data_IF_522204399071
#
_entry.id   IF_522204399071
#
_cell.length_a   1.000
_cell.length_b   1.000
_cell.length_c   1.000
_cell.angle_alpha   90.00
_cell.angle_beta   90.00
_cell.angle_gamma   90.00
#
_symmetry.space_group_name_H-M   'P 1'
#
loop_
_entity.id
_entity.type
_entity.pdbx_description
1 polymer ?
#
# COMPACT_ATOMS: atom_id res chain seq x y z
N UNK A 1 69.98 -51.88 4.84
CA UNK A 1 69.72 -50.57 4.52
C UNK A 1 69.25 -50.83 3.20
N UNK A 2 68.10 -50.60 2.94
CA UNK A 2 67.08 -51.01 1.86
C UNK A 2 66.94 -48.91 1.26
N UNK A 3 67.69 -48.65 0.30
CA UNK A 3 66.83 -47.34 -0.22
C UNK A 3 65.81 -47.41 -1.12
N UNK A 4 64.56 -46.59 -0.37
CA UNK A 4 63.56 -46.53 -1.41
C UNK A 4 63.71 -45.62 -2.60
N UNK A 5 63.44 -45.90 -3.87
CA UNK A 5 62.95 -45.34 -5.05
C UNK A 5 62.59 -44.01 -4.65
N UNK A 6 63.08 -42.69 -5.32
CA UNK A 6 62.78 -41.54 -5.27
C UNK A 6 60.81 -41.45 -5.98
N UNK A 7 59.47 -41.32 -5.32
CA UNK A 7 58.25 -41.81 -5.51
C UNK A 7 58.37 -40.49 -6.71
N UNK A 8 58.04 -40.97 -7.86
CA UNK A 8 57.05 -40.25 -8.81
C UNK A 8 56.14 -39.19 -9.03
N UNK A 9 56.10 -38.76 -8.21
CA UNK A 9 54.84 -37.35 -7.73
C UNK A 9 55.83 -36.40 -7.39
N UNK A 10 56.06 -35.45 -8.43
CA UNK A 10 56.67 -34.16 -8.21
C UNK A 10 54.77 -33.26 -7.74
N UNK A 11 55.07 -32.42 -6.29
CA UNK A 11 53.98 -31.51 -5.90
C UNK A 11 53.10 -30.78 -7.46
N UNK A 12 52.48 -30.17 -6.76
CA UNK A 12 51.49 -29.51 -7.67
C UNK A 12 52.12 -28.50 -8.31
N UNK A 13 53.12 -27.49 -7.54
CA UNK A 13 54.10 -26.77 -8.25
C UNK A 13 55.03 -27.21 -9.11
N UNK A 14 55.54 -28.30 -9.58
CA UNK A 14 56.26 -28.71 -10.65
C UNK A 14 55.16 -28.63 -12.23
N UNK A 15 54.03 -28.52 -12.14
CA UNK A 15 53.52 -28.35 -13.50
C UNK A 15 53.75 -26.50 -13.56
N UNK A 16 53.89 -26.00 -12.66
CA UNK A 16 53.54 -24.52 -12.87
C UNK A 16 55.13 -24.44 -13.72
N UNK A 17 56.25 -24.73 -12.49
CA UNK A 17 57.88 -24.33 -13.17
C UNK A 17 58.02 -24.77 -14.35
N UNK A 18 57.62 -25.86 -14.88
CA UNK A 18 58.21 -26.34 -16.21
C UNK A 18 57.21 -25.61 -17.20
N UNK A 19 56.12 -25.03 -16.97
CA UNK A 19 55.76 -24.15 -18.23
C UNK A 19 55.27 -22.83 -17.94
N UNK A 20 56.61 -21.75 -17.68
CA UNK A 20 56.47 -20.71 -17.73
C UNK A 20 55.59 -19.96 -18.32
N UNK A 21 55.55 -20.18 -20.24
CA UNK A 21 54.49 -19.17 -20.63
C UNK A 21 52.79 -19.77 -20.59
N UNK A 22 52.31 -21.01 -20.12
CA UNK A 22 51.22 -21.24 -20.06
C UNK A 22 50.89 -20.79 -18.20
N UNK A 23 51.68 -20.51 -17.62
CA UNK A 23 51.27 -20.36 -16.31
C UNK A 23 51.03 -18.83 -16.59
N UNK A 24 51.84 -17.99 -17.22
CA UNK A 24 52.10 -16.47 -17.30
C UNK A 24 51.08 -15.90 -17.67
N UNK A 25 50.51 -16.76 -18.96
CA UNK A 25 48.60 -16.58 -19.67
C UNK A 25 47.85 -17.23 -19.00
N UNK A 26 47.42 -18.23 -17.83
CA UNK A 26 46.89 -18.46 -16.98
C UNK A 26 46.75 -17.59 -15.80
N UNK A 27 47.86 -17.16 -15.39
CA UNK A 27 47.57 -15.77 -14.45
C UNK A 27 47.25 -14.57 -15.17
N UNK A 28 47.55 -14.16 -16.66
CA UNK A 28 46.82 -13.11 -17.22
C UNK A 28 45.37 -13.43 -17.11
N UNK A 29 45.15 -14.32 -17.72
CA UNK A 29 43.62 -14.81 -17.88
C UNK A 29 42.74 -14.81 -16.63
N UNK A 30 43.10 -15.20 -15.37
CA UNK A 30 42.50 -14.81 -13.93
C UNK A 30 42.58 -13.42 -13.81
N UNK A 31 43.69 -12.68 -13.68
CA UNK A 31 43.77 -11.21 -13.58
C UNK A 31 42.88 -10.82 -14.29
N UNK A 32 42.55 -10.75 -16.02
CA UNK A 32 41.25 -10.34 -16.63
C UNK A 32 39.96 -10.76 -16.09
N UNK A 33 39.99 -11.84 -16.25
CA UNK A 33 38.85 -12.46 -15.05
C UNK A 33 38.53 -11.57 -14.06
N UNK A 34 39.43 -10.79 -13.22
CA UNK A 34 39.15 -10.70 -12.17
C UNK A 34 38.86 -9.03 -12.04
N UNK A 35 39.14 -8.42 -13.25
CA UNK A 35 38.95 -6.86 -13.71
C UNK A 35 37.70 -6.95 -14.09
N UNK A 36 37.35 -8.00 -14.97
CA UNK A 36 35.97 -7.90 -15.56
C UNK A 36 34.88 -8.28 -14.11
N UNK A 37 34.94 -9.16 -13.29
CA UNK A 37 34.32 -9.43 -12.05
C UNK A 37 34.22 -8.19 -11.34
N UNK A 38 34.84 -7.48 -10.93
CA UNK A 38 35.39 -6.56 -10.21
C UNK A 38 34.03 -5.29 -10.54
N UNK A 39 34.12 -4.95 -12.10
CA UNK A 39 33.32 -4.26 -12.67
C UNK A 39 32.08 -4.56 -12.68
N UNK A 40 31.77 -5.73 -12.92
CA UNK A 40 30.00 -6.09 -12.45
C UNK A 40 29.77 -6.60 -11.08
N UNK A 41 30.47 -6.43 -10.19
CA UNK A 41 29.95 -6.43 -8.63
C UNK A 41 29.57 -5.24 -8.56
N UNK A 42 27.58 -5.34 -7.90
CA UNK A 42 26.84 -4.62 -7.36
C UNK A 42 27.80 -4.41 -6.31
N UNK A 43 27.77 -3.17 -6.14
CA UNK A 43 28.07 -1.76 -4.69
C UNK A 43 26.78 -1.85 -4.19
N UNK A 44 26.43 -2.65 -3.12
CA UNK A 44 25.42 -2.51 -1.91
C UNK A 44 25.95 -1.76 -1.03
N UNK A 45 25.74 -0.30 -0.84
CA UNK A 45 26.27 0.40 0.03
C UNK A 45 25.26 0.10 1.90
N UNK A 46 24.25 -0.91 2.35
CA UNK A 46 24.16 -1.86 3.57
C UNK A 46 23.85 -3.31 2.71
N UNK A 47 23.80 -4.08 4.01
CA UNK A 47 23.52 -5.23 3.84
C UNK A 47 21.63 -5.24 3.71
N UNK A 48 21.51 -5.23 2.40
CA UNK A 48 19.57 -5.69 2.79
C UNK A 48 19.29 -6.46 3.43
N UNK A 49 18.68 -6.12 4.60
CA UNK A 49 18.30 -7.25 5.01
C UNK A 49 16.69 -6.76 5.35
N UNK A 50 15.93 -7.66 3.93
CA UNK A 50 14.51 -7.55 4.07
C UNK A 50 14.01 -7.89 5.04
N UNK A 51 13.27 -7.48 6.03
CA UNK A 51 12.15 -7.82 7.25
C UNK A 51 10.92 -7.78 6.64
N UNK A 52 10.55 -8.96 6.39
CA UNK A 52 9.23 -8.98 6.18
C UNK A 52 7.79 -8.18 6.95
N UNK A 53 7.73 -7.10 6.15
CA UNK A 53 7.01 -6.16 6.93
C UNK A 53 5.54 -6.11 5.87
N UNK A 54 4.70 -6.25 6.66
CA UNK A 54 2.89 -5.73 5.82
C UNK A 54 2.33 -4.43 6.97
N UNK A 55 2.30 -3.68 6.17
CA UNK A 55 1.68 -2.62 7.00
C UNK A 55 -0.03 -3.19 6.55
N UNK A 56 -1.11 -2.94 7.73
CA UNK A 56 -2.57 -2.25 7.51
C UNK A 56 -2.71 -0.77 8.38
N UNK A 57 -3.86 -0.31 6.79
CA UNK A 57 -4.09 1.15 7.08
C UNK A 57 -5.41 1.15 6.94
N UNK A 58 -6.45 0.57 7.96
CA UNK A 58 -7.90 1.40 8.20
C UNK A 58 -8.19 2.78 8.62
N UNK A 59 -9.09 3.10 7.28
CA UNK A 59 -10.08 4.96 7.74
C UNK A 59 -11.03 4.42 8.52
N UNK A 60 -11.25 5.31 9.21
CA UNK A 60 -12.39 5.56 9.82
C UNK A 60 -13.22 6.89 10.33
N UNK A 61 -13.46 7.91 9.35
CA UNK A 61 -13.36 8.97 9.36
C UNK A 61 -14.63 9.40 10.42
N UNK A 62 -13.51 10.33 11.25
CA UNK A 62 -14.34 11.20 12.37
C UNK A 62 -14.59 10.52 13.73
N UNK A 63 -14.01 9.35 13.76
CA UNK A 63 -13.76 8.69 14.80
C UNK A 63 -12.52 9.14 15.83
N UNK A 64 -12.75 9.38 17.25
CA UNK A 64 -11.47 9.63 17.78
C UNK A 64 -10.67 8.47 18.41
N UNK A 65 -9.20 9.03 18.26
CA UNK A 65 -8.35 8.00 19.06
C UNK A 65 -8.48 6.38 19.85
N UNK A 66 -9.50 6.96 20.76
CA UNK A 66 -9.99 5.86 21.68
C UNK A 66 -11.18 5.04 20.87
N UNK A 67 -11.79 5.67 20.49
CA UNK A 67 -12.90 5.21 19.46
C UNK A 67 -12.24 4.26 18.38
N UNK A 68 -11.00 4.61 17.73
CA UNK A 68 -10.09 3.78 17.18
C UNK A 68 -8.97 2.84 17.34
N UNK A 69 -9.26 2.59 18.39
CA UNK A 69 -8.02 1.46 19.43
C UNK A 69 -9.33 1.15 19.89
N UNK A 70 -10.75 0.69 20.05
CA UNK A 70 -11.49 -0.25 20.87
C UNK A 70 -12.20 -0.86 19.76
N UNK A 71 -12.66 0.18 18.70
CA UNK A 71 -13.25 -0.45 17.77
C UNK A 71 -13.08 -0.84 16.26
N UNK A 72 -11.92 -0.66 16.27
CA UNK A 72 -11.45 -1.13 14.58
C UNK A 72 -9.72 -2.08 15.19
N UNK A 73 -8.92 -1.28 15.79
CA UNK A 73 -7.43 -1.78 16.54
C UNK A 73 -7.52 -2.93 17.19
N UNK A 74 -7.89 -2.93 18.23
CA UNK A 74 -8.05 -3.87 18.79
C UNK A 74 -8.85 -5.35 18.47
N UNK A 75 -10.04 -5.28 17.68
CA UNK A 75 -10.47 -6.22 16.81
C UNK A 75 -9.04 -6.59 15.83
N UNK A 76 -8.52 -6.06 14.81
CA UNK A 76 -7.73 -6.51 14.32
C UNK A 76 -6.57 -7.29 14.88
N UNK A 77 -5.65 -6.79 15.96
CA UNK A 77 -4.67 -7.10 16.55
C UNK A 77 -5.05 -8.30 17.12
N UNK A 78 -6.36 -8.80 17.54
CA UNK A 78 -6.51 -9.94 17.76
C UNK A 78 -6.70 -10.52 17.11
N UNK A 79 -6.93 -10.69 15.66
CA UNK A 79 -6.90 -11.39 14.79
C UNK A 79 -5.75 -12.02 14.17
N UNK A 80 -4.83 -10.64 14.17
CA UNK A 80 -3.39 -10.65 13.24
C UNK A 80 -2.48 -11.63 14.89
N UNK A 81 -2.68 -11.20 16.56
CA UNK A 81 -1.98 -11.94 17.09
C UNK A 81 -1.97 -13.33 16.83
N UNK A 82 -3.14 -13.82 16.30
CA UNK A 82 -3.06 -15.58 16.29
C UNK A 82 -2.28 -16.29 14.77
N UNK A 83 -2.08 -15.15 13.90
CA UNK A 83 -0.95 -15.77 12.78
C UNK A 83 0.30 -16.11 13.43
N UNK A 84 0.46 -16.90 12.46
CA UNK A 84 2.08 -17.67 12.71
C UNK A 84 2.82 -16.84 12.03
N UNK A 85 4.06 -17.35 12.43
CA UNK A 85 5.30 -16.24 12.32
C UNK A 85 5.21 -15.07 12.49
N UNK A 86 4.46 -14.22 13.55
CA UNK A 86 4.52 -13.40 13.13
C UNK A 86 5.45 -12.91 14.71
N UNK A 87 6.44 -12.45 14.18
CA UNK A 87 7.91 -11.81 15.08
C UNK A 87 7.05 -10.72 16.50
N UNK A 88 6.79 -9.71 15.32
CA UNK A 88 6.26 -8.32 16.55
C UNK A 88 5.13 -7.40 15.87
N UNK A 89 4.49 -6.95 16.36
CA UNK A 89 3.10 -5.88 15.45
C UNK A 89 3.18 -4.87 16.96
N UNK A 90 2.84 -3.59 16.02
CA UNK A 90 2.84 -2.83 16.71
C UNK A 90 1.64 -2.00 16.02
N UNK A 91 0.75 -1.13 16.42
CA UNK A 91 0.04 -0.17 16.25
C UNK A 91 -0.37 1.09 16.61
N UNK A 92 -0.91 1.96 15.52
CA UNK A 92 -0.74 3.65 15.99
C UNK A 92 -2.18 3.99 15.97
N UNK A 93 -3.32 4.09 17.07
CA UNK A 93 -4.11 4.84 16.51
C UNK A 93 -4.24 6.64 16.69
N UNK A 94 -5.04 6.95 15.68
CA UNK A 94 -4.92 8.32 15.32
C UNK A 94 -6.04 8.95 14.98
N UNK A 95 -6.72 10.11 15.06
CA UNK A 95 -7.88 10.86 14.92
C UNK A 95 -8.33 10.25 13.40
N UNK A 96 -9.28 9.20 13.24
CA UNK A 96 -9.79 8.62 11.83
C UNK A 96 -8.69 7.73 10.85
N UNK A 97 -7.99 7.24 11.48
CA UNK A 97 -6.60 6.39 10.70
C UNK A 97 -5.96 5.34 12.12
N UNK A 98 -6.40 3.52 11.47
CA UNK A 98 -5.93 3.32 12.38
C UNK A 98 -4.74 2.86 11.21
N UNK A 99 -3.20 2.36 11.88
CA UNK A 99 -2.39 2.19 11.25
C UNK A 99 -1.47 0.56 12.38
N UNK A 100 -1.57 -0.54 11.20
CA UNK A 100 -0.89 -1.78 12.18
C UNK A 100 0.21 -2.39 11.06
N UNK A 101 0.97 -2.58 12.24
CA UNK A 101 3.12 -3.01 11.08
C UNK A 101 2.88 -3.97 11.64
N UNK A 102 2.92 -5.02 10.67
CA UNK A 102 3.00 -6.66 11.19
C UNK A 102 4.38 -6.89 10.72
N UNK A 103 5.36 -7.65 11.76
CA UNK A 103 7.25 -7.72 11.51
C UNK A 103 7.24 -9.48 11.34
N UNK A 104 7.17 -9.93 10.44
CA UNK A 104 7.32 -11.36 10.48
C UNK A 104 8.85 -12.43 10.42
N UNK A 105 8.84 -13.40 11.01
CA UNK A 105 10.22 -14.15 10.82
C UNK A 105 10.77 -13.77 9.61
N UNK A 106 12.17 -14.43 9.22
CA UNK A 106 13.10 -13.65 7.83
C UNK A 106 12.77 -15.17 7.20
N UNK A 107 12.19 -16.17 8.27
CA UNK A 107 12.18 -17.66 7.31
C UNK A 107 10.61 -17.93 6.44
N UNK A 108 9.97 -16.89 6.91
CA UNK A 108 8.57 -16.93 6.19
C UNK A 108 8.89 -16.16 4.99
N UNK A 109 8.55 -16.98 4.09
CA UNK A 109 7.84 -16.33 2.83
C UNK A 109 6.87 -15.22 2.51
N UNK A 110 7.13 -13.69 2.20
CA UNK A 110 6.54 -12.88 2.33
C UNK A 110 5.08 -13.52 1.54
N UNK A 111 5.02 -14.13 0.73
CA UNK A 111 3.91 -14.54 -0.23
C UNK A 111 2.97 -15.14 0.46
N UNK A 112 3.07 -15.69 1.55
CA UNK A 112 2.86 -16.68 2.61
C UNK A 112 1.60 -15.66 3.51
N UNK A 113 2.86 -14.47 4.34
CA UNK A 113 2.77 -14.01 5.38
C UNK A 113 1.53 -13.18 4.92
N UNK A 114 1.32 -12.58 3.50
CA UNK A 114 0.41 -11.98 2.79
C UNK A 114 -0.90 -12.27 2.64
N UNK A 115 -1.02 -13.80 2.41
CA UNK A 115 -2.16 -14.68 2.12
C UNK A 115 -2.87 -14.78 3.87
N UNK A 116 -1.93 -14.90 4.85
CA UNK A 116 -2.32 -15.22 6.36
C UNK A 116 -2.63 -13.73 6.71
N UNK A 117 -2.20 -12.73 6.53
CA UNK A 117 -2.87 -11.26 6.74
C UNK A 117 -4.69 -11.04 5.70
N UNK A 118 -4.48 -11.09 5.03
CA UNK A 118 -5.68 -11.18 4.30
C UNK A 118 -6.83 -12.29 5.24
N UNK A 119 -6.34 -13.30 5.29
CA UNK A 119 -7.41 -14.30 5.75
C UNK A 119 -7.78 -13.37 7.08
N UNK A 120 -6.63 -12.89 8.06
CA UNK A 120 -7.17 -12.44 8.85
C UNK A 120 -8.01 -11.15 9.11
N UNK A 121 -7.69 -10.21 7.92
CA UNK A 121 -8.42 -9.11 7.82
C UNK A 121 -10.18 -9.78 7.46
N UNK A 122 -10.36 -10.86 6.87
CA UNK A 122 -11.26 -11.09 6.60
C UNK A 122 -12.48 -11.78 7.89
N UNK A 123 -11.67 -12.53 8.59
CA UNK A 123 -11.57 -13.15 10.12
C UNK A 123 -12.29 -11.72 10.51
N UNK A 124 -11.55 -10.41 11.06
CA UNK A 124 -11.86 -9.61 11.45
C UNK A 124 -13.35 -8.73 11.28
N UNK A 125 -13.39 -8.80 9.61
CA UNK A 125 -14.33 -8.11 8.87
C UNK A 125 -16.03 -7.59 9.87
N UNK A 126 -16.11 -9.51 10.44
CA UNK A 126 -17.42 -9.22 11.02
C UNK A 126 -17.35 -8.71 12.22
N UNK A 127 -16.33 -8.23 12.86
CA UNK A 127 -15.96 -7.42 14.01
C UNK A 127 -15.77 -5.99 14.43
N UNK A 128 -15.45 -5.48 12.86
CA UNK A 128 -15.26 -3.82 12.45
C UNK A 128 -16.56 -3.33 12.22
N UNK A 129 -16.45 -2.15 12.57
CA UNK A 129 -17.75 -1.41 12.40
C UNK A 129 -18.63 -1.91 11.02
N UNK A 130 -19.64 -1.52 10.62
CA UNK A 130 -20.28 -1.71 9.60
C UNK A 130 -20.38 -0.40 8.40
N UNK A 131 -20.24 0.62 9.33
CA UNK A 131 -19.93 1.66 8.52
C UNK A 131 -18.52 2.27 8.27
N UNK A 132 -17.77 1.34 8.29
CA UNK A 132 -16.02 2.16 7.58
C UNK A 132 -16.85 1.93 6.14
N UNK A 133 -15.96 3.04 5.49
CA UNK A 133 -16.23 3.25 4.53
C UNK A 133 -15.27 3.05 2.92
N UNK A 134 -14.31 1.87 3.99
CA UNK A 134 -13.34 1.22 3.07
C UNK A 134 -12.61 0.53 3.82
N UNK A 135 -12.87 -1.26 3.35
CA UNK A 135 -12.15 -2.46 4.08
C UNK A 135 -10.15 -2.03 4.44
N UNK A 136 -10.21 -2.74 5.23
CA UNK A 136 -8.36 -2.13 5.61
C UNK A 136 -8.02 -2.61 4.03
N UNK A 137 -6.79 -1.71 3.94
CA UNK A 137 -5.83 -2.30 3.05
C UNK A 137 -4.75 -2.72 3.57
N UNK A 138 -3.85 -3.44 3.06
CA UNK A 138 -2.70 -3.87 3.50
C UNK A 138 -1.46 -3.64 2.15
N UNK A 139 -0.55 -2.80 2.59
CA UNK A 139 0.83 -3.15 1.63
C UNK A 139 1.94 -3.36 2.38
N UNK A 140 3.19 -4.06 1.29
CA UNK A 140 4.13 -4.39 1.30
C UNK A 140 4.98 -3.40 2.00
N UNK A 141 5.56 -3.45 2.98
CA UNK A 141 6.34 -2.19 3.17
C UNK A 141 8.19 -2.40 3.86
N UNK A 142 9.02 -1.96 3.20
CA UNK A 142 10.03 -2.20 3.83
C UNK A 142 11.10 -1.17 4.78
N UNK A 143 10.75 -0.96 5.78
CA UNK A 143 11.45 0.27 6.77
C UNK A 143 13.16 0.94 6.65
N UNK A 144 13.63 -0.62 5.54
CA UNK A 144 14.71 0.13 4.90
C UNK A 144 14.78 0.66 3.70
N UNK A 145 14.01 0.89 3.21
CA UNK A 145 13.96 1.69 1.74
C UNK A 145 13.67 3.19 1.85
N UNK A 146 14.37 3.65 1.46
CA UNK A 146 14.06 5.27 1.59
C UNK A 146 13.44 5.68 0.52
N UNK A 147 12.44 6.60 0.19
CA UNK A 147 11.52 5.98 -0.54
C UNK A 147 12.84 6.88 -2.34
N UNK A 148 12.96 5.93 -3.20
CA UNK A 148 13.78 6.05 -4.46
C UNK A 148 13.02 7.06 -5.26
N UNK A 149 12.05 7.72 -5.27
CA UNK A 149 11.44 9.08 -5.59
C UNK A 149 10.78 10.06 -5.10
N UNK A 150 10.98 11.22 -4.56
CA UNK A 150 9.81 12.54 -3.93
C UNK A 150 9.83 13.45 -5.74
N UNK A 151 8.14 13.13 -5.62
CA UNK A 151 7.95 14.38 -6.53
C UNK A 151 7.14 15.25 -6.14
N UNK A 152 7.58 16.77 -6.39
CA UNK A 152 6.33 17.84 -5.83
C UNK A 152 5.78 18.17 -7.44
N UNK A 153 4.43 18.61 -7.23
CA UNK A 153 3.39 18.63 -8.34
C UNK A 153 3.14 20.01 -8.22
N UNK A 154 3.44 21.03 -9.16
CA UNK A 154 2.88 21.90 -8.81
C UNK A 154 2.07 22.35 -9.89
N UNK A 155 0.90 23.39 -10.07
CA UNK A 155 0.30 24.11 -11.16
C UNK A 155 0.02 25.60 -11.04
N UNK A 156 0.14 26.04 -12.37
CA UNK A 156 -0.08 27.47 -12.16
C UNK A 156 -1.62 28.08 -12.98
N UNK A 157 -2.18 27.01 -13.99
CA UNK A 157 -3.32 26.88 -14.96
C UNK A 157 -4.41 26.31 -13.77
N UNK A 158 -4.07 25.59 -13.04
CA UNK A 158 -5.46 24.81 -12.23
C UNK A 158 -5.09 24.97 -10.50
N UNK A 159 -6.67 24.93 -9.87
CA UNK A 159 -6.58 25.09 -8.52
C UNK A 159 -6.03 23.87 -7.92
N UNK A 160 -5.29 24.03 -6.95
CA UNK A 160 -4.80 22.89 -6.06
C UNK A 160 -5.45 21.48 -6.17
N UNK A 161 -6.90 21.88 -5.19
CA UNK A 161 -7.75 20.89 -4.95
C UNK A 161 -7.73 19.68 -6.43
N UNK A 162 -8.27 20.47 -8.25
CA UNK A 162 -8.03 19.78 -9.21
C UNK A 162 -6.65 18.70 -9.25
N UNK A 163 -5.82 19.53 -9.29
CA UNK A 163 -4.41 18.73 -9.28
C UNK A 163 -3.99 17.86 -8.16
N UNK A 164 -4.40 17.49 -6.95
CA UNK A 164 -4.88 17.00 -5.94
C UNK A 164 -4.98 15.75 -6.66
N UNK A 165 -6.67 15.91 -6.97
CA UNK A 165 -7.93 14.90 -7.22
C UNK A 165 -7.32 14.43 -8.46
N UNK A 166 -6.11 14.79 -9.35
CA UNK A 166 -5.50 14.38 -10.80
C UNK A 166 -4.43 13.18 -10.44
N UNK A 167 -3.73 14.31 -9.51
CA UNK A 167 -2.63 13.17 -8.84
C UNK A 167 -2.48 11.95 -8.37
N UNK A 168 -3.65 11.85 -7.30
CA UNK A 168 -4.57 11.01 -6.60
C UNK A 168 -4.77 9.92 -7.85
N UNK A 169 -6.18 10.24 -8.73
CA UNK A 169 -7.02 9.38 -9.10
C UNK A 169 -5.92 8.74 -10.72
N UNK A 170 -4.87 9.67 -11.27
CA UNK A 170 -3.95 9.39 -12.50
C UNK A 170 -3.00 9.32 -12.40
N UNK A 171 -2.74 10.05 -11.41
CA UNK A 171 -0.60 9.80 -11.79
C UNK A 171 -0.22 8.68 -10.09
N UNK A 172 -0.84 8.45 -9.71
CA UNK A 172 -0.13 7.46 -8.65
C UNK A 172 -0.47 6.87 -8.78
N UNK A 173 -2.04 6.31 -9.30
CA UNK A 173 -2.77 4.64 -9.59
C UNK A 173 -1.56 4.59 -10.92
N UNK A 174 -1.02 5.07 -12.02
CA UNK A 174 -0.16 4.64 -13.15
C UNK A 174 1.47 4.64 -12.59
N UNK A 175 1.92 5.17 -11.26
CA UNK A 175 3.35 4.93 -11.21
C UNK A 175 2.94 3.70 -10.03
N UNK A 176 2.00 3.33 -9.33
CA UNK A 176 1.98 2.12 -8.72
C UNK A 176 1.54 1.21 -9.70
N UNK A 177 1.71 0.71 -11.09
CA UNK A 177 1.64 -0.12 -12.15
C UNK A 177 2.85 -0.69 -12.58
N UNK A 178 3.82 0.23 -12.14
CA UNK A 178 4.53 0.20 -12.35
C UNK A 178 5.95 -1.00 -11.35
N UNK A 179 6.18 -2.36 -12.68
CA UNK A 179 7.07 -2.74 -11.96
C UNK A 179 8.13 -2.81 -10.77
N UNK A 180 7.80 -3.28 -9.22
CA UNK A 180 8.74 -2.53 -8.32
C UNK A 180 8.85 -1.71 -7.26
N UNK A 181 7.09 -1.15 -7.29
CA UNK A 181 7.18 -0.43 -7.11
C UNK A 181 5.88 -0.45 -5.52
N UNK A 182 6.42 -0.65 -4.60
CA UNK A 182 5.73 -1.31 -3.83
C UNK A 182 4.34 -0.55 -3.02
N UNK A 183 4.61 0.78 -2.80
CA UNK A 183 3.81 2.12 -2.17
C UNK A 183 3.80 3.46 -2.94
N UNK A 184 2.52 3.86 -2.89
CA UNK A 184 2.94 5.80 -3.88
C UNK A 184 2.32 6.19 -2.48
N UNK A 185 2.94 6.88 -1.71
CA UNK A 185 2.22 7.90 -0.88
C UNK A 185 1.80 9.24 -0.98
N UNK A 186 0.77 10.28 -0.80
CA UNK A 186 0.51 11.16 -1.44
C UNK A 186 0.53 11.89 -0.03
N UNK A 187 1.61 13.18 0.45
CA UNK A 187 1.88 14.42 1.38
C UNK A 187 1.34 15.55 0.69
N UNK A 188 1.06 16.05 1.38
CA UNK A 188 0.21 17.19 1.57
C UNK A 188 -0.85 17.75 0.38
N UNK A 189 -1.53 18.70 0.03
CA UNK A 189 -2.58 18.38 -1.15
C UNK A 189 -3.75 19.66 -0.21
N UNK A 190 -4.58 19.87 -1.05
CA UNK A 190 -6.07 20.09 -0.82
C UNK A 190 -7.30 19.05 -1.11
N UNK A 191 -7.25 18.27 -0.46
CA UNK A 191 -8.48 17.02 -1.34
C UNK A 191 -9.73 17.96 -1.40
N UNK A 192 -10.69 17.71 -2.35
CA UNK A 192 -11.76 18.12 -2.71
C UNK A 192 -12.42 17.78 -1.83
N UNK A 193 -13.46 18.43 -0.83
CA UNK A 193 -14.79 18.35 0.21
C UNK A 193 -15.65 19.63 -0.20
N UNK A 194 -17.10 19.33 -0.26
CA UNK A 194 -18.09 19.61 -0.12
C UNK A 194 -18.80 19.62 1.28
N UNK A 195 -18.59 21.12 2.04
CA UNK A 195 -18.90 21.31 3.31
C UNK A 195 -20.38 22.02 3.14
N UNK A 196 -21.51 21.15 3.77
CA UNK A 196 -22.72 21.77 4.24
C UNK A 196 -22.62 22.59 5.40
N UNK A 197 -22.47 24.15 5.40
CA UNK A 197 -22.88 24.58 6.43
C UNK A 197 -24.26 24.60 6.50
N UNK A 198 -25.00 24.47 8.43
CA UNK A 198 -26.23 25.11 9.06
C UNK A 198 -26.29 26.42 9.10
N UNK A 199 -27.30 26.85 8.85
CA UNK A 199 -28.09 27.95 9.71
C UNK A 199 -29.27 27.75 10.83
N UNK A 200 -28.64 27.06 11.72
CA UNK A 200 -28.99 27.16 12.79
C UNK A 200 -30.65 27.50 13.14
N UNK A 201 -30.72 29.01 13.16
CA UNK A 201 -31.70 30.02 13.13
C UNK A 201 -32.96 29.65 11.81
N UNK A 202 -31.94 29.83 10.87
CA UNK A 202 -33.55 29.27 9.61
C UNK A 202 -33.82 27.99 9.95
N UNK A 203 -33.10 27.17 9.98
CA UNK A 203 -33.50 25.91 10.19
C UNK A 203 -34.55 25.75 11.09
N UNK A 204 -34.52 26.16 12.22
CA UNK A 204 -35.14 26.48 13.49
C UNK A 204 -36.72 26.88 13.11
N UNK A 205 -36.19 28.61 12.25
CA UNK A 205 -37.49 29.34 11.71
C UNK A 205 -38.26 28.20 10.97
N UNK A 206 -38.37 27.47 10.48
CA UNK A 206 -38.29 26.69 9.10
C UNK A 206 -39.50 25.17 9.89
N UNK A 207 -39.09 25.22 11.30
CA UNK A 207 -39.77 24.08 12.27
C UNK A 207 -38.63 22.89 11.62
N UNK A 208 -37.68 22.78 10.72
CA UNK A 208 -36.82 21.63 10.67
C UNK A 208 -35.54 21.33 11.88
N UNK A 209 -35.47 19.78 11.58
CA UNK A 209 -34.09 19.77 12.50
C UNK A 209 -32.96 19.39 11.97
N UNK A 210 -31.86 19.50 12.22
CA UNK A 210 -30.21 18.99 11.64
C UNK A 210 -30.41 17.38 11.42
N UNK A 211 -31.56 16.62 12.10
CA UNK A 211 -31.43 15.16 11.69
C UNK A 211 -32.08 15.28 10.20
N UNK A 212 -33.36 16.21 9.75
CA UNK A 212 -34.37 15.93 8.42
C UNK A 212 -33.07 16.59 7.05
N UNK A 213 -32.35 17.52 7.80
CA UNK A 213 -31.24 18.24 6.95
C UNK A 213 -30.35 17.05 6.36
N UNK A 214 -29.82 15.99 7.03
CA UNK A 214 -28.63 15.06 7.33
C UNK A 214 -29.56 13.94 6.36
N UNK A 215 -30.70 13.95 6.42
CA UNK A 215 -31.34 12.44 6.04
C UNK A 215 -31.68 12.89 4.62
N UNK A 216 -32.38 14.64 4.47
CA UNK A 216 -32.39 14.66 2.81
C UNK A 216 -30.95 14.69 2.29
N UNK A 217 -29.89 15.25 2.46
CA UNK A 217 -28.55 14.75 2.41
C UNK A 217 -27.78 13.64 1.91
N UNK A 218 -28.42 12.44 2.64
CA UNK A 218 -28.05 10.78 2.58
C UNK A 218 -28.60 10.24 1.44
N UNK A 219 -30.56 10.64 1.45
CA UNK A 219 -31.79 10.19 0.75
C UNK A 219 -31.24 10.81 -0.78
N UNK A 220 -30.64 11.70 -0.81
CA UNK A 220 -30.51 12.48 -2.02
C UNK A 220 -29.48 11.77 -2.90
N UNK A 221 -28.28 11.37 -2.29
CA UNK A 221 -27.13 11.15 -2.84
C UNK A 221 -26.94 9.74 -2.75
N UNK A 222 -27.81 9.19 -3.62
CA UNK A 222 -27.86 7.33 -3.64
C UNK A 222 -27.92 6.87 -5.06
N UNK A 223 -26.63 6.11 -5.17
CA UNK A 223 -26.67 5.33 -6.24
C UNK A 223 -27.16 4.14 -6.25
N UNK A 224 -28.69 4.04 -6.90
CA UNK A 224 -29.05 2.58 -6.88
C UNK A 224 -29.54 2.07 -8.17
N UNK A 225 -29.56 0.87 -8.34
CA UNK A 225 -30.08 0.58 -9.56
C UNK A 225 -31.97 0.68 -9.64
N UNK A 226 -32.10 1.61 -10.76
CA UNK A 226 -33.61 1.32 -11.08
C UNK A 226 -34.50 0.77 -11.74
N UNK A 227 -33.79 -0.78 -11.72
CA UNK A 227 -34.40 -1.85 -12.36
C UNK A 227 -34.60 -1.72 -14.14
N UNK A 228 -34.74 -3.14 -14.46
CA UNK A 228 -34.52 -3.04 -15.69
C UNK A 228 -36.15 -3.01 -16.51
N UNK A 229 -36.65 -2.72 -17.64
CA UNK A 229 -37.70 -2.83 -18.56
C UNK A 229 -37.60 -4.07 -19.45
N UNK A 230 -38.36 -5.16 -19.00
CA UNK A 230 -38.33 -6.60 -20.47
C UNK A 230 -39.35 -6.71 -21.23
N UNK A 231 -39.23 -6.16 -22.37
CA UNK A 231 -40.29 -6.21 -23.15
C UNK A 231 -39.76 -7.84 -23.97
N UNK A 232 -40.76 -8.00 -25.16
CA UNK A 232 -40.85 -9.57 -25.81
C UNK A 232 -39.65 -9.46 -26.76
N UNK A 233 -39.17 -8.72 -26.94
CA UNK A 233 -38.06 -8.23 -28.79
C UNK A 233 -36.54 -7.28 -27.66
N UNK A 234 -36.61 -6.95 -26.38
CA UNK A 234 -35.60 -6.13 -25.91
C UNK A 234 -35.99 -5.61 -24.13
N UNK A 235 -34.67 -6.00 -23.34
CA UNK A 235 -34.40 -5.46 -22.07
C UNK A 235 -34.08 -4.01 -22.20
N UNK A 236 -34.31 -3.35 -21.71
CA UNK A 236 -34.19 -1.83 -21.49
C UNK A 236 -33.39 -1.62 -19.89
N UNK A 237 -32.25 -1.74 -19.37
CA UNK A 237 -31.92 -1.14 -18.10
C UNK A 237 -32.21 0.01 -17.92
N UNK A 238 -32.72 0.95 -16.65
CA UNK A 238 -33.11 1.99 -16.38
C UNK A 238 -31.69 2.51 -15.64
N UNK A 239 -31.23 3.26 -15.98
CA UNK A 239 -29.93 4.12 -15.18
C UNK A 239 -30.08 5.47 -14.90
N UNK A 240 -30.52 5.96 -14.12
CA UNK A 240 -30.36 7.47 -13.09
C UNK A 240 -29.68 7.90 -11.93
N UNK A 241 -28.49 8.45 -12.27
CA UNK A 241 -27.46 8.61 -11.65
C UNK A 241 -27.81 10.18 -10.72
N UNK A 242 -28.63 9.64 -9.36
CA UNK A 242 -29.00 10.82 -8.58
C UNK A 242 -27.87 11.42 -7.70
N UNK A 243 -26.78 11.10 -7.36
CA UNK A 243 -25.50 11.59 -7.03
C UNK A 243 -25.08 13.12 -7.50
N UNK A 244 -24.88 13.65 -5.93
CA UNK A 244 -24.61 14.77 -6.74
C UNK A 244 -23.14 15.44 -6.34
N UNK A 245 -22.65 15.53 -7.59
CA UNK A 245 -20.98 15.93 -7.96
C UNK A 245 -20.65 17.35 -7.47
N UNK A 246 -21.46 18.46 -7.69
CA UNK A 246 -20.71 19.66 -7.37
C UNK A 246 -21.80 20.40 -6.63
N UNK A 247 -21.29 21.37 -5.64
CA UNK A 247 -21.97 22.24 -4.75
C UNK A 247 -22.73 22.96 -5.28
N UNK A 248 -23.22 23.10 -6.49
CA UNK A 248 -24.13 23.56 -7.05
C UNK A 248 -25.07 22.64 -7.19
N UNK A 249 -25.18 21.43 -7.17
CA UNK A 249 -26.33 20.06 -6.96
C UNK A 249 -26.60 20.42 -5.41
N UNK A 250 -25.76 20.50 -4.71
CA UNK A 250 -25.94 20.26 -3.39
C UNK A 250 -27.08 21.85 -2.69
N UNK A 251 -26.83 22.84 -3.48
CA UNK A 251 -27.54 23.63 -3.21
C UNK A 251 -29.22 23.91 -3.40
N UNK A 252 -29.58 23.16 -4.46
CA UNK A 252 -30.52 22.94 -5.65
C UNK A 252 -31.61 21.93 -4.44
N UNK A 253 -30.82 21.07 -4.05
CA UNK A 253 -31.50 19.76 -2.58
C UNK A 253 -32.74 20.41 -1.81
N UNK A 254 -33.94 20.03 -2.51
CA UNK A 254 -34.89 20.10 -1.91
C UNK A 254 -34.57 19.54 -0.64
N UNK A 255 -35.52 20.44 0.72
CA UNK A 255 -35.37 19.68 2.10
C UNK A 255 -36.48 19.42 2.62
N UNK A 256 -37.23 20.57 2.45
CA UNK A 256 -38.89 20.40 2.90
C UNK A 256 -39.43 21.31 1.42
#
# INVERSE_FOLDING_TARGET
>A
MQVLPPGSTGGPSRLFILRPVATTLLMAAILLAGIIGYRFLPVAALPEVDYPTIQVVTLYPGASPDVMTSAVTAPLERQFGQMSGLKQMSSQSSGGASVVTLQFQLTLPLDVAEQEVQAAINAATNLLPSDLPNPPIYSKVNPADPPIMTLAVTSNAMPMTQVEDMVETRVAQKISQVSGVGLVTLAGGQRPAVRVKLNAQAVAALGLTSETVRTAITGANVNSAKGSLDGPERAVTLSANDQMQSADEYRRLIIA
#
